data_IF_042913367515
#
_entry.id   IF_042913367515
#
_cell.length_a   1.000
_cell.length_b   1.000
_cell.length_c   1.000
_cell.angle_alpha   90.00
_cell.angle_beta   90.00
_cell.angle_gamma   90.00
#
_symmetry.space_group_name_H-M   'P 1'
#
loop_
_entity.id
_entity.type
_entity.pdbx_description
1 polymer ?
#
# COMPACT_ATOMS: atom_id res chain seq x y z
N UNK A 1 18.57 -7.53 24.70
CA UNK A 1 19.51 -6.36 24.81
C UNK A 1 19.69 -7.07 26.34
N UNK A 2 20.61 -8.49 26.53
CA UNK A 2 21.30 -8.90 27.23
C UNK A 2 22.52 -7.57 28.13
N UNK A 3 22.34 -7.45 29.72
CA UNK A 3 23.19 -7.18 30.62
C UNK A 3 24.17 -7.84 31.14
N UNK A 4 25.45 -7.99 30.26
CA UNK A 4 26.57 -8.26 30.71
C UNK A 4 27.49 -7.11 31.66
N UNK A 5 28.12 -7.56 32.71
CA UNK A 5 28.87 -6.11 33.61
C UNK A 5 29.75 -5.89 33.02
N UNK A 6 30.34 -5.50 32.39
CA UNK A 6 31.75 -4.65 31.97
C UNK A 6 31.83 -4.79 30.57
N UNK A 7 31.16 -5.20 29.56
CA UNK A 7 31.48 -5.40 28.26
C UNK A 7 30.18 -4.27 27.55
N UNK A 8 30.65 -3.32 26.71
CA UNK A 8 29.68 -2.40 25.92
C UNK A 8 28.54 -2.82 25.19
N UNK A 9 27.97 -2.57 25.17
CA UNK A 9 26.34 -2.32 24.52
C UNK A 9 26.53 -3.29 23.21
N UNK A 10 26.51 -5.06 22.73
CA UNK A 10 27.00 -5.28 21.56
C UNK A 10 25.14 -5.67 21.42
N UNK A 11 24.16 -5.45 20.14
CA UNK A 11 23.73 -6.02 19.26
C UNK A 11 23.82 -7.77 19.33
N UNK A 12 23.08 -8.49 19.70
CA UNK A 12 23.84 -9.81 19.46
C UNK A 12 22.33 -9.93 18.65
N UNK A 13 22.91 -10.92 17.29
CA UNK A 13 22.02 -11.05 16.42
C UNK A 13 22.03 -12.66 16.37
N UNK A 14 20.75 -13.26 16.58
CA UNK A 14 20.59 -14.66 16.91
C UNK A 14 20.59 -15.13 15.26
N UNK A 15 21.15 -16.69 15.86
CA UNK A 15 21.59 -17.20 14.58
C UNK A 15 20.13 -17.45 13.61
N UNK A 16 19.55 -18.25 14.49
CA UNK A 16 17.91 -18.78 13.88
C UNK A 16 17.44 -16.99 14.32
N UNK A 17 16.15 -17.04 12.75
CA UNK A 17 15.60 -16.21 13.05
C UNK A 17 14.16 -17.08 12.92
N UNK A 18 12.94 -17.48 13.82
CA UNK A 18 12.04 -17.80 13.18
C UNK A 18 10.82 -16.73 12.17
N UNK A 19 11.19 -17.07 10.61
CA UNK A 19 10.64 -16.71 9.87
C UNK A 19 9.32 -17.46 9.81
N UNK A 20 8.00 -16.70 9.68
CA UNK A 20 7.14 -17.69 8.92
C UNK A 20 6.92 -18.65 7.53
N UNK A 21 6.20 -17.10 6.65
CA UNK A 21 6.19 -17.74 5.45
C UNK A 21 6.36 -16.36 4.83
N UNK A 22 7.15 -16.90 3.65
CA UNK A 22 7.35 -15.40 2.89
C UNK A 22 7.05 -15.38 1.50
N UNK A 23 5.83 -14.32 1.22
CA UNK A 23 5.07 -14.12 0.10
C UNK A 23 5.88 -12.89 -1.20
N UNK A 24 5.83 -13.46 -2.18
CA UNK A 24 6.05 -13.02 -3.70
C UNK A 24 4.76 -11.75 -4.31
N UNK A 25 5.09 -10.43 -3.73
CA UNK A 25 4.12 -9.15 -3.90
C UNK A 25 4.71 -8.59 -5.45
N UNK A 26 3.79 -9.26 -6.20
CA UNK A 26 3.99 -8.35 -7.50
C UNK A 26 3.46 -6.65 -7.54
N UNK A 27 5.05 -6.10 -7.66
CA UNK A 27 5.45 -4.80 -8.19
C UNK A 27 4.63 -4.49 -9.67
N UNK A 28 3.51 -3.35 -9.14
CA UNK A 28 2.66 -2.41 -10.85
C UNK A 28 3.43 -1.69 -10.84
N UNK A 29 3.45 -0.76 -12.25
CA UNK A 29 4.15 0.90 -12.57
C UNK A 29 2.80 1.74 -12.35
N UNK A 30 2.20 1.02 -13.19
CA UNK A 30 0.67 1.67 -13.23
C UNK A 30 -0.45 0.46 -13.65
N UNK A 31 -1.55 0.66 -13.15
CA UNK A 31 -2.97 -0.25 -13.29
C UNK A 31 -3.69 0.34 -14.16
N UNK A 32 -4.09 -0.60 -15.09
CA UNK A 32 -5.19 -0.07 -16.04
C UNK A 32 -6.49 -0.12 -15.26
N UNK A 33 -7.78 0.23 -15.70
CA UNK A 33 -8.97 0.14 -15.47
C UNK A 33 -9.28 -1.18 -15.72
N UNK A 34 -10.01 -1.67 -14.77
CA UNK A 34 -10.90 -3.17 -14.95
C UNK A 34 -10.01 -4.36 -14.15
N UNK A 35 -9.29 -4.17 -13.43
CA UNK A 35 -8.81 -5.30 -13.10
C UNK A 35 -9.37 -6.82 -12.34
N UNK A 36 -10.27 -7.47 -13.58
CA UNK A 36 -10.96 -9.05 -13.48
C UNK A 36 -10.33 -9.60 -13.99
N UNK A 37 -9.60 -9.49 -15.03
CA UNK A 37 -8.53 -10.18 -16.05
C UNK A 37 -7.32 -9.82 -16.10
N UNK A 38 -6.59 -11.06 -16.37
CA UNK A 38 -5.03 -11.26 -16.46
C UNK A 38 -4.45 -10.54 -17.38
N UNK A 39 -4.85 -9.45 -17.90
CA UNK A 39 -4.08 -8.88 -18.96
C UNK A 39 -2.46 -8.88 -18.02
N UNK A 40 -1.47 -8.80 -19.17
CA UNK A 40 -0.08 -8.92 -18.93
C UNK A 40 0.15 -7.43 -18.51
N UNK A 41 0.07 -7.18 -16.92
CA UNK A 41 0.94 -6.32 -16.61
C UNK A 41 2.51 -5.67 -16.84
N UNK A 42 2.76 -5.16 -16.87
CA UNK A 42 4.45 -4.76 -17.01
C UNK A 42 4.86 -4.93 -15.77
N UNK A 43 4.92 -6.21 -15.09
CA UNK A 43 5.42 -6.34 -13.46
C UNK A 43 6.72 -6.03 -13.57
N UNK A 44 6.91 -4.59 -12.81
CA UNK A 44 8.56 -4.45 -12.55
C UNK A 44 9.40 -5.01 -11.70
N UNK A 45 8.41 -5.69 -11.13
CA UNK A 45 9.80 -6.94 -10.23
C UNK A 45 8.46 -7.70 -8.68
N UNK A 46 8.90 -7.98 -8.28
CA UNK A 46 8.52 -8.32 -6.73
C UNK A 46 9.16 -8.22 -5.41
N UNK A 47 8.23 -8.35 -4.62
CA UNK A 47 9.22 -7.82 -3.12
C UNK A 47 8.51 -9.54 -2.60
N UNK A 48 9.75 -9.78 -1.91
CA UNK A 48 9.07 -11.01 -0.94
C UNK A 48 9.42 -10.39 0.63
N UNK A 49 8.32 -10.74 0.98
CA UNK A 49 7.82 -10.27 2.19
C UNK A 49 7.09 -11.77 3.23
N UNK A 50 7.33 -11.14 4.83
CA UNK A 50 7.01 -12.05 5.78
C UNK A 50 5.60 -11.81 5.78
N UNK A 51 4.55 -12.76 5.68
CA UNK A 51 3.06 -12.34 6.06
C UNK A 51 2.98 -12.27 7.16
N UNK A 52 3.24 -12.33 8.17
CA UNK A 52 3.02 -11.76 9.37
C UNK A 52 3.22 -10.54 9.83
N UNK A 53 4.24 -9.96 9.17
CA UNK A 53 4.85 -8.88 9.17
C UNK A 53 4.03 -7.58 8.61
N UNK A 54 2.83 -8.70 7.07
CA UNK A 54 1.75 -7.46 6.98
C UNK A 54 0.64 -7.31 7.33
N UNK A 55 0.70 -8.47 8.47
CA UNK A 55 -0.76 -8.62 8.68
C UNK A 55 -2.07 -8.91 8.85
N UNK A 56 -1.90 -9.51 7.45
CA UNK A 56 -2.73 -9.80 6.20
C UNK A 56 -3.02 -11.70 6.48
N UNK A 57 -4.10 -11.88 6.34
CA UNK A 57 -4.62 -13.69 5.68
C UNK A 57 -3.29 -14.00 4.95
N UNK A 58 -3.40 -15.56 4.89
CA UNK A 58 -2.63 -16.21 3.83
C UNK A 58 -3.81 -16.18 2.55
N UNK A 59 -4.45 -16.28 2.45
CA UNK A 59 -4.86 -16.23 1.32
C UNK A 59 -5.73 -14.67 0.58
N UNK A 60 -5.29 -13.64 1.49
CA UNK A 60 -5.13 -12.23 0.63
C UNK A 60 -4.90 -12.07 -0.44
N UNK A 61 -5.22 -11.37 -1.18
CA UNK A 61 -4.94 -11.20 -2.77
C UNK A 61 -4.32 -9.62 -2.34
N UNK A 62 -2.85 -9.68 -3.02
CA UNK A 62 -1.85 -8.39 -2.80
C UNK A 62 -1.14 -7.98 -3.76
N UNK A 63 -1.24 -6.80 -3.77
CA UNK A 63 -0.45 -6.25 -4.84
C UNK A 63 0.92 -4.66 -4.41
N UNK A 64 1.50 -4.51 -5.31
CA UNK A 64 2.22 -3.16 -4.61
C UNK A 64 2.57 -2.40 -5.87
N UNK A 65 2.59 -1.06 -5.81
CA UNK A 65 2.46 0.28 -6.67
C UNK A 65 3.13 1.02 -5.93
N UNK A 66 4.24 2.12 -7.12
CA UNK A 66 4.84 2.87 -7.18
C UNK A 66 4.36 4.15 -7.22
N UNK A 67 4.11 4.55 -5.77
CA UNK A 67 3.50 6.38 -5.65
C UNK A 67 4.31 7.53 -6.85
N UNK A 68 3.27 8.17 -6.95
CA UNK A 68 3.87 8.76 -8.17
C UNK A 68 2.76 10.11 -7.50
N UNK A 69 3.34 11.27 -7.53
CA UNK A 69 3.15 12.72 -6.75
C UNK A 69 2.52 13.02 -5.52
N UNK A 70 2.59 13.78 -5.03
CA UNK A 70 2.61 14.37 -3.50
C UNK A 70 1.34 14.37 -2.76
N UNK A 71 0.20 13.90 -3.58
CA UNK A 71 -1.34 14.31 -3.10
C UNK A 71 -1.58 13.35 -1.97
N UNK A 72 -1.00 12.37 -1.15
CA UNK A 72 -0.93 12.09 0.09
C UNK A 72 0.47 12.16 1.23
N UNK A 73 0.86 13.53 1.19
CA UNK A 73 2.06 13.61 1.78
C UNK A 73 1.75 13.96 2.95
N UNK A 74 0.86 14.66 3.48
CA UNK A 74 -0.01 15.10 5.21
C UNK A 74 0.02 13.42 5.70
N UNK A 75 0.15 12.53 4.85
CA UNK A 75 -0.13 11.13 5.75
C UNK A 75 1.14 10.22 5.10
N UNK A 76 1.89 10.81 5.41
CA UNK A 76 3.60 10.71 4.85
C UNK A 76 3.38 9.54 3.67
N UNK A 77 2.99 9.48 2.94
CA UNK A 77 3.07 8.97 1.33
C UNK A 77 3.77 9.99 0.61
N UNK A 78 5.39 9.24 0.04
CA UNK A 78 6.04 10.38 -0.43
C UNK A 78 6.12 10.06 -1.89
N UNK A 79 6.31 10.66 -2.85
CA UNK A 79 6.48 9.78 -4.11
C UNK A 79 7.74 9.01 -4.17
N UNK A 80 7.76 8.11 -5.00
CA UNK A 80 8.68 7.01 -5.29
C UNK A 80 8.56 5.70 -4.04
N UNK A 81 7.72 5.84 -2.81
CA UNK A 81 7.55 4.91 -2.18
C UNK A 81 6.56 4.04 -2.79
N UNK A 82 6.80 2.80 -2.02
CA UNK A 82 6.29 0.93 -2.90
C UNK A 82 5.03 1.06 -1.67
N UNK A 83 3.61 0.99 -2.01
CA UNK A 83 2.58 0.64 -1.64
C UNK A 83 2.17 -1.03 -1.88
N UNK A 84 1.62 -1.21 -0.56
CA UNK A 84 0.84 -2.79 -0.52
C UNK A 84 0.35 -2.53 -0.57
N UNK A 85 -0.71 -2.87 -1.19
CA UNK A 85 -2.19 -2.69 -1.63
C UNK A 85 -3.24 -4.53 -1.63
N UNK A 86 -4.51 -4.77 -0.52
CA UNK A 86 -5.08 -5.91 -0.24
C UNK A 86 -6.61 -5.61 -0.88
N UNK A 87 -6.76 -6.68 -2.03
CA UNK A 87 -8.06 -6.49 -2.97
C UNK A 87 -9.19 -6.81 -1.92
N UNK A 88 -9.84 -6.14 -1.02
CA UNK A 88 -10.78 -6.14 -0.32
C UNK A 88 -11.95 -4.80 -0.31
N UNK A 89 -12.90 -4.70 0.36
CA UNK A 89 -14.11 -3.42 0.45
C UNK A 89 -13.36 -2.56 0.98
N UNK A 90 -13.42 -1.18 1.04
CA UNK A 90 -12.73 -0.07 1.83
C UNK A 90 -13.65 -0.02 3.16
N UNK A 91 -12.86 0.71 4.80
CA UNK A 91 -13.66 1.52 5.01
C UNK A 91 -13.70 2.90 5.18
N UNK A 92 -14.58 3.50 6.07
CA UNK A 92 -13.91 4.87 5.80
C UNK A 92 -12.77 5.39 6.48
N UNK A 93 -12.20 6.01 5.65
CA UNK A 93 -10.63 6.81 6.23
C UNK A 93 -9.58 5.64 5.99
N UNK A 94 -10.33 4.63 5.16
CA UNK A 94 -8.96 3.69 4.76
C UNK A 94 -8.51 4.33 2.97
N UNK A 95 -6.79 4.16 3.67
CA UNK A 95 -6.43 4.40 2.00
C UNK A 95 -6.12 3.67 1.15
N UNK A 96 -6.68 4.12 0.21
CA UNK A 96 -6.81 3.17 -0.95
C UNK A 96 -6.04 3.67 -2.63
N UNK A 97 -6.60 2.52 -3.43
CA UNK A 97 -5.80 2.77 -4.95
C UNK A 97 -7.53 2.85 -5.59
N UNK A 98 -7.66 3.30 -6.16
CA UNK A 98 -8.72 3.65 -6.94
C UNK A 98 -8.70 3.73 -8.15
N UNK A 99 -9.33 3.27 -9.40
CA UNK A 99 -10.28 4.12 -10.80
C UNK A 99 -11.32 4.95 -9.97
N UNK A 100 -10.72 6.33 -10.62
CA UNK A 100 -11.87 7.31 -10.84
C UNK A 100 -12.20 8.32 -12.20
N UNK A 101 -12.99 8.03 -12.50
CA UNK A 101 -13.52 8.08 -14.15
C UNK A 101 -12.33 7.96 -15.03
N UNK A 102 -11.58 7.00 -15.32
CA UNK A 102 -11.08 6.32 -16.11
C UNK A 102 -9.04 6.47 -15.68
N UNK A 103 -9.25 7.38 -14.45
CA UNK A 103 -7.81 7.76 -13.64
C UNK A 103 -7.13 6.84 -12.35
N UNK A 104 -6.41 6.04 -12.20
CA UNK A 104 -5.88 5.28 -11.03
C UNK A 104 -5.37 6.47 -9.97
N UNK A 105 -5.50 6.64 -8.75
CA UNK A 105 -5.14 7.33 -7.54
C UNK A 105 -4.69 6.56 -6.43
N UNK A 106 -4.09 7.50 -5.89
CA UNK A 106 -3.88 6.70 -4.43
C UNK A 106 -4.58 8.00 -3.60
N UNK A 107 -5.50 7.69 -2.98
CA UNK A 107 -6.64 8.81 -1.77
C UNK A 107 -7.15 8.14 -0.57
N UNK A 108 -7.31 9.12 0.65
CA UNK A 108 -8.17 8.54 1.23
C UNK A 108 -9.37 8.58 0.96
N UNK A 109 -10.42 7.10 1.00
CA UNK A 109 -11.45 7.14 1.09
C UNK A 109 -12.57 7.72 2.06
N UNK A 110 -13.60 8.28 1.98
CA UNK A 110 -14.79 9.01 2.93
C UNK A 110 -15.91 8.71 2.74
N UNK A 111 -16.39 8.21 3.32
CA UNK A 111 -18.05 8.12 3.07
C UNK A 111 -18.44 9.21 4.23
N UNK A 112 -19.72 10.05 3.18
CA UNK A 112 -20.12 11.35 3.67
C UNK A 112 -21.70 11.21 3.29
N UNK A 113 -22.65 11.25 4.35
CA UNK A 113 -23.94 10.52 3.91
C UNK A 113 -24.64 9.84 3.15
N UNK A 114 -23.69 8.83 2.59
CA UNK A 114 -23.77 7.61 2.37
C UNK A 114 -23.18 7.92 0.94
N UNK A 115 -22.53 9.27 0.15
CA UNK A 115 -21.92 9.05 -0.50
C UNK A 115 -20.32 8.76 -0.58
N UNK A 116 -19.56 8.49 -1.07
CA UNK A 116 -18.33 8.07 -1.30
C UNK A 116 -17.37 9.18 -1.70
N UNK A 117 -16.10 9.52 -1.80
CA UNK A 117 -15.63 10.47 -1.98
C UNK A 117 -14.05 9.87 -1.94
N UNK A 118 -13.11 10.72 -2.89
CA UNK A 118 -11.60 9.94 -2.57
C UNK A 118 -11.24 11.96 -1.93
N UNK A 119 -10.85 12.06 -0.94
CA UNK A 119 -9.83 12.81 -0.46
C UNK A 119 -8.46 12.98 -0.49
N UNK A 120 -7.87 13.91 -0.79
CA UNK A 120 -6.64 13.93 -0.44
C UNK A 120 -5.67 14.46 0.76
N UNK A 121 -4.53 14.14 0.88
CA UNK A 121 -3.51 14.15 2.10
C UNK A 121 -3.04 15.55 1.92
N UNK A 122 -3.34 16.28 0.75
CA UNK A 122 -2.31 17.59 0.98
C UNK A 122 -3.41 18.63 0.25
N UNK A 123 -3.53 19.49 1.10
CA UNK A 123 -4.23 20.81 0.46
C UNK A 123 -4.30 21.86 -0.70
N UNK A 124 -3.38 21.43 -1.54
CA UNK A 124 -3.00 21.76 -3.03
C UNK A 124 -3.70 20.82 -3.90
N UNK A 125 -4.29 19.56 -3.36
CA UNK A 125 -5.16 18.67 -3.86
C UNK A 125 -6.35 19.08 -3.57
N UNK A 126 -7.87 18.64 -4.87
CA UNK A 126 -8.93 18.73 -4.20
C UNK A 126 -9.51 17.67 -4.00
N UNK A 127 -10.66 17.70 -3.30
CA UNK A 127 -11.08 16.11 -3.31
C UNK A 127 -11.86 15.82 -4.84
N UNK A 128 -12.16 14.62 -4.93
CA UNK A 128 -12.27 13.84 -6.03
C UNK A 128 -13.73 13.08 -5.71
N UNK A 129 -14.48 13.77 -6.50
CA UNK A 129 -16.12 13.03 -6.49
C UNK A 129 -16.16 12.41 -7.66
N UNK A 130 -16.70 11.04 -7.43
CA UNK A 130 -16.71 10.65 -9.06
C UNK A 130 -18.09 11.13 -9.65
N UNK A 131 -17.51 11.26 -11.23
CA UNK A 131 -19.13 11.90 -12.06
C UNK A 131 -19.53 10.66 -12.43
N UNK A 132 -18.79 9.31 -12.71
CA UNK A 132 -19.37 8.40 -13.54
C UNK A 132 -19.01 6.69 -12.70
N UNK A 133 -17.81 6.75 -12.35
CA UNK A 133 -17.14 5.78 -12.08
C UNK A 133 -16.37 6.15 -10.87
N UNK A 134 -16.35 5.03 -9.77
CA UNK A 134 -15.40 4.60 -8.69
C UNK A 134 -15.10 3.42 -8.53
N UNK A 135 -14.10 2.81 -8.78
CA UNK A 135 -13.57 1.15 -8.34
C UNK A 135 -12.53 1.02 -7.88
N UNK A 136 -12.95 0.58 -6.57
CA UNK A 136 -11.84 0.64 -5.55
C UNK A 136 -10.80 -0.77 -5.75
N UNK A 137 -9.51 -0.70 -6.07
CA UNK A 137 -8.54 -1.67 -6.80
C UNK A 137 -7.67 -1.92 -5.45
N UNK A 138 -7.84 -1.85 -4.02
CA UNK A 138 -7.38 -2.22 -3.27
C UNK A 138 -7.35 -1.18 -2.20
N UNK A 139 -7.02 -1.97 -0.97
CA UNK A 139 -6.79 -0.84 0.62
C UNK A 139 -5.75 -1.37 0.69
N UNK A 140 -4.73 0.36 1.24
CA UNK A 140 -3.10 0.30 2.04
C UNK A 140 -3.25 -0.51 2.99
N UNK A 141 -2.61 -1.74 2.94
CA UNK A 141 -2.05 -2.23 3.98
C UNK A 141 -0.40 -2.08 4.70
N UNK A 142 0.82 -1.73 3.68
CA UNK A 142 1.95 -1.24 4.36
C UNK A 142 2.10 -0.17 2.98
N UNK A 143 3.42 0.45 3.84
CA UNK A 143 4.48 1.40 2.86
C UNK A 143 6.13 0.88 2.87
N UNK A 144 6.66 0.61 2.21
CA UNK A 144 8.04 0.48 1.74
C UNK A 144 8.59 1.97 1.46
N UNK A 145 9.64 2.35 2.11
CA UNK A 145 10.57 3.33 1.79
C UNK A 145 12.07 2.79 1.79
N UNK A 146 12.79 2.75 0.59
CA UNK A 146 14.26 2.79 0.77
C UNK A 146 14.73 4.14 1.31
N UNK A 147 15.94 4.00 2.27
CA UNK A 147 16.32 4.77 2.85
C UNK A 147 17.35 5.06 1.50
N UNK A 148 17.79 6.60 1.44
CA UNK A 148 18.65 6.87 0.45
C UNK A 148 20.45 6.66 0.96
#
# INVERSE_FOLDING_TARGET
IQRLPGKARAVVFPEELDREEIVDIPVYGQIAAGMASEVEQEREGCISIDIATLGIPRTARTFALKVRGDSMIDAHICHGDTVILEFREPRDRDVVAALIDGETTLKRYVMNKGKPYLHAENESFPDLIPARELIIQGVLVALLRKAA
#
